data_IF_248670384925
#
_entry.id   IF_248670384925
#
_cell.length_a   1.000
_cell.length_b   1.000
_cell.length_c   1.000
_cell.angle_alpha   90.00
_cell.angle_beta   90.00
_cell.angle_gamma   90.00
#
_symmetry.space_group_name_H-M   'P 1'
#
loop_
_entity.id
_entity.type
_entity.pdbx_description
1 polymer ?
#
# COMPACT_ATOMS: atom_id res chain seq x y z
N UNK A 1 -3.74 9.42 -7.93
CA UNK A 1 -2.53 9.36 -7.44
C UNK A 1 -2.17 7.47 -6.98
N UNK A 2 -1.04 7.41 -6.62
CA UNK A 2 -0.78 6.07 -6.23
C UNK A 2 -1.43 5.91 -5.06
N UNK A 3 -1.85 6.51 -4.03
CA UNK A 3 -2.82 6.46 -2.66
C UNK A 3 -3.64 6.15 -3.13
N UNK A 4 -4.36 6.76 -4.03
CA UNK A 4 -6.15 6.49 -3.93
C UNK A 4 -6.26 5.63 -4.55
N UNK A 5 -5.71 4.62 -5.85
CA UNK A 5 -5.63 3.74 -6.28
C UNK A 5 -5.62 2.56 -5.18
N UNK A 6 -4.33 2.63 -3.71
CA UNK A 6 -4.48 1.75 -2.77
C UNK A 6 -5.56 1.62 -2.35
N UNK A 7 -5.91 3.00 -1.83
CA UNK A 7 -7.14 3.24 -1.23
C UNK A 7 -8.50 2.25 -1.59
N UNK A 8 -8.48 2.87 -3.00
CA UNK A 8 -9.47 1.79 -3.25
C UNK A 8 -9.59 0.36 -3.57
N UNK A 9 -8.06 -0.01 -3.47
CA UNK A 9 -8.19 -1.28 -3.85
C UNK A 9 -7.86 -2.12 -2.51
N UNK A 10 -7.77 -1.21 -1.23
CA UNK A 10 -8.05 -1.56 0.19
C UNK A 10 -9.16 -2.07 0.48
N UNK A 11 -10.15 -0.91 0.46
CA UNK A 11 -11.76 -0.77 0.54
C UNK A 11 -12.45 -2.21 -0.32
N UNK A 12 -12.10 -2.40 -1.44
CA UNK A 12 -12.86 -3.69 -2.44
C UNK A 12 -11.86 -4.66 -1.66
N UNK A 13 -11.01 -4.55 -1.04
CA UNK A 13 -10.39 -5.92 -0.30
C UNK A 13 -10.46 -6.30 1.68
N UNK A 14 -12.01 -4.87 1.41
CA UNK A 14 -12.27 -5.12 3.00
C UNK A 14 -11.78 -4.72 3.91
N UNK A 15 -10.60 -3.92 3.74
CA UNK A 15 -9.86 -3.04 5.12
C UNK A 15 -10.79 -2.08 4.73
N UNK A 16 -10.65 -1.73 6.15
CA UNK A 16 -11.05 -0.06 6.76
C UNK A 16 -9.74 1.10 7.01
N UNK A 17 -10.16 2.36 6.76
CA UNK A 17 -9.45 2.96 7.33
C UNK A 17 -9.76 3.46 8.66
N UNK A 18 -8.87 3.41 9.62
CA UNK A 18 -9.63 3.60 10.95
C UNK A 18 -8.48 4.58 11.92
N UNK A 19 -7.53 5.07 10.84
CA UNK A 19 -6.71 5.94 11.72
C UNK A 19 -5.85 6.71 10.68
N UNK A 20 -5.46 8.09 10.71
CA UNK A 20 -4.68 8.40 9.83
C UNK A 20 -3.21 9.43 11.44
N UNK A 21 -2.26 9.77 10.63
CA UNK A 21 -1.17 10.26 11.50
C UNK A 21 0.01 10.52 10.61
N UNK A 22 1.55 10.59 11.28
CA UNK A 22 2.14 10.74 10.82
C UNK A 22 3.42 9.48 11.45
N UNK A 23 4.35 9.16 10.36
CA UNK A 23 4.92 7.98 10.05
C UNK A 23 6.19 8.31 11.22
N UNK A 24 6.74 7.26 11.61
CA UNK A 24 8.13 7.19 12.34
C UNK A 24 9.20 6.39 11.61
N UNK A 25 10.37 6.61 11.61
CA UNK A 25 11.26 5.51 11.79
C UNK A 25 11.58 5.96 9.93
N UNK A 26 11.47 4.95 8.96
CA UNK A 26 11.91 5.15 7.95
C UNK A 26 11.14 6.47 6.89
N UNK A 27 9.64 6.20 7.56
CA UNK A 27 9.29 7.46 6.64
C UNK A 27 8.43 8.43 8.22
N UNK A 28 9.50 8.66 8.93
CA UNK A 28 9.51 9.96 9.55
C UNK A 28 8.88 11.03 8.89
N UNK A 29 7.67 11.83 10.00
CA UNK A 29 7.41 13.02 9.02
C UNK A 29 6.27 12.72 7.91
N UNK A 30 5.99 11.66 7.41
CA UNK A 30 5.18 11.22 6.32
C UNK A 30 3.68 11.41 6.65
N UNK A 31 2.79 11.99 6.37
CA UNK A 31 1.33 11.17 5.93
C UNK A 31 0.86 10.01 5.88
N UNK A 32 0.60 9.66 7.26
CA UNK A 32 -0.05 8.27 6.85
C UNK A 32 -1.00 7.58 7.69
N UNK A 33 -1.68 6.53 7.62
CA UNK A 33 -2.79 5.63 7.07
C UNK A 33 -2.93 4.70 7.70
N UNK A 34 -4.00 4.31 8.20
CA UNK A 34 -3.89 2.93 8.97
C UNK A 34 -5.06 1.97 8.63
N UNK A 35 -5.22 1.40 7.83
CA UNK A 35 -6.18 0.43 7.85
C UNK A 35 -6.31 -1.33 8.63
N UNK A 36 -7.35 -1.50 8.27
CA UNK A 36 -7.80 -2.63 9.23
C UNK A 36 -8.77 -3.83 8.56
N UNK A 37 -8.34 -5.09 9.43
CA UNK A 37 -9.87 -5.91 8.33
C UNK A 37 -9.74 -6.70 10.11
N UNK A 38 -11.20 -7.56 10.26
CA UNK A 38 -10.83 -8.38 11.13
C UNK A 38 -10.91 -8.17 12.33
N UNK A 39 -11.39 -6.67 12.83
CA UNK A 39 -11.28 -6.14 14.38
C UNK A 39 -11.92 -7.12 15.37
N UNK A 40 -13.29 -7.54 14.88
CA UNK A 40 -13.67 -8.56 15.97
C UNK A 40 -12.98 -9.88 15.65
N UNK A 41 -12.08 -10.48 14.55
CA UNK A 41 -12.03 -11.75 14.43
C UNK A 41 -10.29 -11.92 14.85
N UNK A 42 -10.54 -13.49 15.08
CA UNK A 42 -9.21 -14.19 15.99
C UNK A 42 -8.06 -13.40 14.61
N UNK A 43 -7.96 -13.36 13.46
CA UNK A 43 -6.83 -12.75 12.67
C UNK A 43 -7.09 -11.63 12.20
N UNK A 44 -6.30 -10.67 13.44
CA UNK A 44 -6.80 -8.57 12.89
C UNK A 44 -5.72 -8.36 11.88
N UNK A 45 -6.09 -7.93 10.98
CA UNK A 45 -5.14 -7.84 10.05
C UNK A 45 -4.74 -6.19 10.19
N UNK A 46 -3.31 -5.64 9.83
CA UNK A 46 -3.36 -3.98 9.32
C UNK A 46 -2.40 -3.88 8.40
N UNK A 47 -2.61 -2.59 7.38
CA UNK A 47 -1.46 -2.29 6.45
C UNK A 47 -1.47 -0.69 7.10
N UNK A 48 -0.34 -0.62 6.79
CA UNK A 48 0.23 1.22 6.83
C UNK A 48 0.75 1.84 5.82
N UNK A 49 0.03 2.80 5.40
CA UNK A 49 0.20 3.09 4.11
C UNK A 49 0.78 4.90 4.39
N UNK A 50 2.12 5.23 4.43
CA UNK A 50 2.84 6.57 4.82
C UNK A 50 2.79 7.01 3.05
N UNK A 51 2.67 8.28 2.89
CA UNK A 51 2.84 8.92 1.44
C UNK A 51 3.76 10.18 1.74
N UNK A 52 4.59 10.66 0.55
CA UNK A 52 5.68 11.28 0.79
C UNK A 52 5.24 12.40 0.71
N UNK A 53 5.13 13.46 1.83
CA UNK A 53 4.81 14.85 1.75
C UNK A 53 5.43 15.79 0.76
N UNK A 54 5.98 15.50 -0.43
CA UNK A 54 6.73 15.98 -1.36
C UNK A 54 6.09 15.44 -2.73
N UNK A 55 5.74 14.57 -3.34
CA UNK A 55 5.56 13.54 -4.18
C UNK A 55 4.19 12.26 -3.37
N UNK A 56 2.64 12.42 -4.00
CA UNK A 56 1.61 11.33 -3.34
C UNK A 56 2.10 10.32 -3.90
N UNK A 57 3.00 10.20 -5.02
CA UNK A 57 2.74 8.80 -5.78
C UNK A 57 4.21 8.10 -5.44
N UNK A 58 4.81 8.87 -4.21
CA UNK A 58 6.04 7.77 -3.12
C UNK A 58 5.25 7.46 -2.26
N UNK A 59 5.25 5.89 -2.32
CA UNK A 59 4.44 5.69 -0.83
C UNK A 59 5.21 4.64 0.05
N UNK A 60 4.98 4.41 1.06
CA UNK A 60 6.25 3.36 1.70
C UNK A 60 4.87 2.65 2.36
N UNK A 61 4.96 1.43 2.69
CA UNK A 61 4.16 0.06 2.77
C UNK A 61 4.41 -0.70 3.67
N UNK A 62 3.64 -1.13 4.82
CA UNK A 62 3.91 -1.87 5.88
C UNK A 62 2.86 -2.58 6.41
N UNK A 63 3.32 -4.02 6.05
CA UNK A 63 1.84 -5.26 6.45
C UNK A 63 2.27 -6.09 7.66
N UNK A 64 1.02 -6.31 8.11
CA UNK A 64 0.85 -7.31 9.39
C UNK A 64 1.07 -8.52 8.97
N UNK A 65 2.17 -9.71 9.60
CA UNK A 65 2.50 -10.91 9.09
C UNK A 65 0.56 -11.66 8.37
N UNK A 66 -0.13 -11.74 9.22
CA UNK A 66 -0.82 -12.11 8.18
C UNK A 66 -2.38 -11.69 7.28
N UNK A 67 -1.67 -10.26 7.28
CA UNK A 67 -2.02 -10.01 5.53
C UNK A 67 -2.00 -11.24 4.37
N UNK A 68 -2.78 -11.50 3.31
CA UNK A 68 -2.52 -12.24 2.84
C UNK A 68 -1.80 -11.47 1.34
N UNK A 69 -0.71 -12.70 1.39
CA UNK A 69 0.03 -12.06 -0.45
C UNK A 69 -0.68 -11.87 -0.87
N UNK A 70 -1.99 -12.42 -1.78
CA UNK A 70 -2.11 -11.67 -2.61
C UNK A 70 -3.19 -10.35 -2.25
N UNK A 71 -3.00 -9.85 -1.81
CA UNK A 71 -3.20 -8.98 -1.10
C UNK A 71 -2.26 -7.85 -1.04
N UNK A 72 -1.14 -8.20 -0.74
CA UNK A 72 0.51 -7.57 -0.76
C UNK A 72 0.53 -7.22 -2.10
N UNK A 73 0.67 -8.30 -3.02
CA UNK A 73 0.75 -8.16 -4.55
C UNK A 73 -0.01 -7.48 -5.41
N UNK A 74 -1.38 -7.37 -5.13
CA UNK A 74 -2.50 -5.87 -5.33
C UNK A 74 -1.86 -4.33 -4.83
N UNK A 75 -1.50 -4.16 -4.29
CA UNK A 75 -0.90 -3.58 -3.43
C UNK A 75 0.23 -3.19 -4.07
N UNK A 76 1.71 -3.90 -4.12
CA UNK A 76 2.76 -3.61 -4.89
C UNK A 76 2.29 -3.50 -6.39
N UNK A 77 1.83 -3.78 -7.19
CA UNK A 77 1.42 -3.55 -8.41
C UNK A 77 1.31 -2.30 -8.34
N UNK A 78 0.66 -1.55 -7.61
CA UNK A 78 0.05 -0.51 -7.58
C UNK A 78 1.59 0.51 -7.23
N UNK A 79 2.21 0.51 -6.44
CA UNK A 79 3.94 0.76 -6.66
C UNK A 79 4.61 0.78 -7.84
N UNK A 80 4.79 -0.07 -8.25
CA UNK A 80 5.58 -0.96 -9.46
C UNK A 80 4.96 -0.31 -10.67
N UNK A 81 3.87 0.05 -10.85
CA UNK A 81 3.16 0.61 -12.04
C UNK A 81 4.64 1.20 -12.81
N UNK A 82 5.07 1.77 -12.60
CA UNK A 82 6.29 2.73 -13.44
C UNK A 82 7.17 1.36 -14.39
N UNK A 83 7.12 0.50 -14.25
CA UNK A 83 7.78 -0.87 -14.73
C UNK A 83 7.24 -1.40 -15.97
N UNK A 84 6.18 -1.48 -16.55
CA UNK A 84 5.64 -2.34 -17.36
C UNK A 84 5.26 -1.67 -18.52
N UNK A 85 5.12 -0.48 -19.22
CA UNK A 85 5.14 0.35 -20.55
C UNK A 85 6.12 0.27 -21.17
N UNK A 86 7.42 0.16 -20.67
CA UNK A 86 8.54 0.48 -21.46
C UNK A 86 9.41 -0.68 -21.55
N UNK A 87 9.06 -1.97 -20.84
CA UNK A 87 10.28 -3.42 -21.23
C UNK A 87 9.66 -4.34 -22.34
N UNK A 88 8.81 -4.21 -23.16
CA UNK A 88 8.41 -5.05 -24.46
C UNK A 88 9.63 -4.36 -25.62
N UNK A 89 10.86 -4.68 -25.54
CA UNK A 89 11.87 -5.03 -26.34
C UNK A 89 13.18 -5.76 -25.70
N UNK A 90 12.33 -7.03 -26.07
CA UNK A 90 13.39 -8.13 -26.00
C UNK A 90 13.63 -8.09 -26.62
N UNK A 91 14.70 -7.52 -27.95
CA UNK A 91 16.03 -8.42 -29.23
C UNK A 91 16.92 -9.11 -28.86
N UNK A 92 15.70 -9.78 -29.20
CA UNK A 92 16.78 -11.17 -29.47
C UNK A 92 17.81 -10.62 -30.69
N UNK A 93 18.46 -10.66 -30.23
CA UNK A 93 19.68 -11.38 -31.43
C UNK A 93 20.27 -12.45 -30.72
#
# INVERSE_FOLDING_TARGET
>A
MKFEQIDAALNKAGFQLVKDGIGFGVAEGWPSYLYQKGISERVFQTIQVAVSPKDANIVHLCFSLNVPVSVRDLIYAITNEENVENGMKADIR
#
